data_IF_775164397500
#
_entry.id   IF_775164397500
#
_cell.length_a   1.000
_cell.length_b   1.000
_cell.length_c   1.000
_cell.angle_alpha   90.00
_cell.angle_beta   90.00
_cell.angle_gamma   90.00
#
_symmetry.space_group_name_H-M   'P 1'
#
loop_
_entity.id
_entity.type
_entity.pdbx_description
1 polymer ?
#
# COMPACT_ATOMS: atom_id res chain seq x y z
N UNK A 1 -16.99 -80.23 -36.20
CA UNK A 1 -16.68 -81.60 -35.18
C UNK A 1 -15.83 -80.58 -34.58
N UNK A 2 -15.97 -80.86 -32.95
CA UNK A 2 -14.53 -80.39 -32.35
C UNK A 2 -14.44 -79.48 -32.15
N UNK A 3 -14.81 -78.27 -30.82
CA UNK A 3 -15.13 -78.24 -29.64
C UNK A 3 -13.87 -77.67 -28.46
N UNK A 4 -14.59 -76.80 -27.85
CA UNK A 4 -13.39 -76.01 -26.47
C UNK A 4 -12.32 -75.32 -26.67
N UNK A 5 -12.67 -74.41 -26.22
CA UNK A 5 -11.73 -73.40 -24.97
C UNK A 5 -11.95 -72.43 -24.16
N UNK A 6 -13.12 -71.72 -23.67
CA UNK A 6 -12.96 -71.46 -22.39
C UNK A 6 -11.31 -70.30 -21.78
N UNK A 7 -12.53 -68.85 -22.05
CA UNK A 7 -11.71 -68.15 -21.47
C UNK A 7 -12.47 -67.43 -20.53
N UNK A 8 -12.69 -67.40 -19.33
CA UNK A 8 -13.56 -66.90 -18.28
C UNK A 8 -12.61 -65.94 -17.83
N UNK A 9 -12.97 -64.67 -17.28
CA UNK A 9 -12.54 -64.08 -16.36
C UNK A 9 -11.66 -63.01 -16.06
N UNK A 10 -12.35 -62.10 -15.58
CA UNK A 10 -11.37 -60.72 -14.47
C UNK A 10 -11.81 -59.83 -15.54
N UNK A 11 -12.59 -58.84 -15.81
CA UNK A 11 -12.84 -57.51 -15.67
C UNK A 11 -12.67 -56.98 -14.27
N UNK A 12 -11.51 -56.66 -14.01
CA UNK A 12 -10.98 -56.28 -12.45
C UNK A 12 -11.30 -54.65 -12.44
N UNK A 13 -13.08 -54.48 -11.44
CA UNK A 13 -13.02 -53.15 -11.27
C UNK A 13 -12.03 -52.84 -10.24
N UNK A 14 -11.36 -51.29 -10.96
CA UNK A 14 -10.21 -50.63 -9.96
C UNK A 14 -11.59 -49.53 -9.85
N UNK A 15 -11.93 -49.42 -8.95
CA UNK A 15 -13.52 -48.30 -8.79
C UNK A 15 -13.18 -48.03 -7.31
N UNK A 16 -11.60 -47.98 -6.89
CA UNK A 16 -11.87 -47.47 -5.66
C UNK A 16 -10.38 -46.77 -5.76
N UNK A 17 -10.30 -45.41 -5.25
CA UNK A 17 -9.40 -44.55 -4.78
C UNK A 17 -9.57 -43.35 -5.72
N UNK A 18 -10.12 -42.73 -6.34
CA UNK A 18 -10.61 -41.68 -6.65
C UNK A 18 -11.30 -40.30 -5.38
N UNK A 19 -10.92 -40.43 -4.20
CA UNK A 19 -10.87 -39.24 -3.43
C UNK A 19 -10.73 -38.15 -3.89
N UNK A 20 -11.62 -37.41 -4.25
CA UNK A 20 -11.46 -35.87 -4.57
C UNK A 20 -9.65 -35.56 -4.07
N UNK A 21 -8.72 -35.27 -5.18
CA UNK A 21 -7.64 -34.13 -4.63
C UNK A 21 -8.29 -32.71 -4.57
N UNK A 22 -9.21 -32.56 -3.88
CA UNK A 22 -9.24 -31.05 -3.43
C UNK A 22 -8.58 -30.44 -2.58
N UNK A 23 -8.37 -29.17 -3.60
CA UNK A 23 -6.78 -28.20 -2.78
C UNK A 23 -7.08 -27.90 -1.69
N UNK A 24 -6.15 -27.55 -1.11
CA UNK A 24 -6.22 -26.65 0.01
C UNK A 24 -7.45 -25.27 0.16
N UNK A 25 -6.83 -24.85 -1.13
CA UNK A 25 -7.60 -23.34 -1.10
C UNK A 25 -9.02 -23.61 -1.31
N UNK A 26 -9.28 -24.69 -2.23
CA UNK A 26 -10.71 -25.05 -1.87
C UNK A 26 -11.48 -25.68 -0.97
N UNK A 27 -10.71 -25.88 -0.01
CA UNK A 27 -11.20 -26.36 1.29
C UNK A 27 -11.40 -24.70 2.36
N UNK A 28 -10.10 -23.60 1.83
CA UNK A 28 -10.50 -22.77 2.88
C UNK A 28 -11.66 -21.60 2.43
N UNK A 29 -11.79 -21.95 0.93
CA UNK A 29 -12.97 -21.58 0.38
C UNK A 29 -14.40 -21.53 1.04
N UNK A 30 -14.58 -23.18 0.56
CA UNK A 30 -15.59 -23.99 1.36
C UNK A 30 -15.91 -23.56 2.71
N UNK A 31 -14.90 -23.53 3.38
CA UNK A 31 -14.95 -23.02 5.05
C UNK A 31 -15.20 -21.62 5.38
N UNK A 32 -14.66 -20.73 4.48
CA UNK A 32 -15.07 -19.53 4.94
C UNK A 32 -16.33 -19.37 4.63
N UNK A 33 -16.66 -19.24 3.34
CA UNK A 33 -18.31 -19.26 2.95
C UNK A 33 -18.93 -19.56 3.74
N UNK A 34 -18.69 -21.20 4.17
CA UNK A 34 -19.63 -21.19 5.24
C UNK A 34 -19.41 -20.69 6.71
N UNK A 35 -18.64 -20.36 7.19
CA UNK A 35 -17.89 -18.98 8.32
C UNK A 35 -18.93 -18.28 8.09
N UNK A 36 -18.76 -17.35 6.70
CA UNK A 36 -19.86 -16.32 6.90
C UNK A 36 -21.36 -16.10 7.05
N UNK A 37 -21.41 -17.50 6.20
CA UNK A 37 -22.79 -17.43 6.03
C UNK A 37 -23.92 -18.07 7.68
N UNK A 38 -23.00 -18.48 7.98
CA UNK A 38 -23.72 -18.87 9.73
C UNK A 38 -23.58 -17.75 10.68
N UNK A 39 -22.67 -16.82 10.65
CA UNK A 39 -21.99 -15.48 11.23
C UNK A 39 -23.11 -14.81 10.69
N UNK A 40 -24.06 -14.57 9.28
CA UNK A 40 -24.88 -13.64 9.01
C UNK A 40 -26.31 -13.90 9.84
N UNK A 41 -26.21 -15.02 9.37
CA UNK A 41 -27.46 -15.82 10.23
C UNK A 41 -27.55 -15.70 11.63
N UNK A 42 -26.77 -16.15 12.15
CA UNK A 42 -26.51 -16.30 13.72
C UNK A 42 -26.73 -14.45 14.24
N UNK A 43 -26.29 -13.59 13.60
CA UNK A 43 -26.39 -12.38 13.62
C UNK A 43 -27.64 -11.46 13.33
N UNK A 44 -28.06 -12.21 12.64
CA UNK A 44 -29.81 -11.51 11.77
C UNK A 44 -29.28 -10.80 11.09
N UNK A 45 -28.24 -10.77 10.56
CA UNK A 45 -27.71 -10.04 9.46
C UNK A 45 -27.94 -10.49 7.84
N UNK A 46 -28.62 -9.23 7.41
CA UNK A 46 -29.52 -9.04 5.41
C UNK A 46 -28.36 -8.26 5.15
N UNK A 47 -26.91 -9.46 4.30
CA UNK A 47 -26.29 -8.27 3.76
C UNK A 47 -25.87 -8.86 2.25
N UNK A 48 -25.82 -8.44 1.14
CA UNK A 48 -25.77 -8.53 -0.03
C UNK A 48 -24.23 -9.69 -0.77
N UNK A 49 -24.77 -10.67 -1.51
CA UNK A 49 -23.71 -11.36 -1.71
C UNK A 49 -23.35 -10.70 -2.83
N UNK A 50 -21.70 -10.38 -3.09
CA UNK A 50 -20.76 -10.46 -4.31
C UNK A 50 -20.65 -11.36 -5.06
N UNK A 51 -19.97 -11.29 -6.19
CA UNK A 51 -20.08 -12.28 -7.51
C UNK A 51 -18.37 -12.67 -6.63
N UNK A 52 -17.75 -12.07 -6.22
CA UNK A 52 -16.38 -12.42 -5.55
C UNK A 52 -16.20 -12.98 -3.85
N UNK A 53 -17.79 -13.37 -3.60
CA UNK A 53 -17.77 -13.97 -2.58
C UNK A 53 -17.56 -13.28 -1.01
N UNK A 54 -17.45 -12.07 -1.21
CA UNK A 54 -17.91 -11.06 0.09
C UNK A 54 -18.89 -10.92 0.26
N UNK A 55 -19.74 -10.31 1.10
CA UNK A 55 -20.98 -9.84 1.89
C UNK A 55 -20.62 -8.07 2.06
N UNK A 56 -21.69 -7.81 1.81
CA UNK A 56 -21.77 -5.84 2.08
C UNK A 56 -23.16 -5.37 2.54
N UNK A 57 -23.14 -4.73 3.52
CA UNK A 57 -24.64 -3.68 4.23
C UNK A 57 -24.16 -2.54 4.31
N UNK A 58 -25.07 -2.15 3.32
CA UNK A 58 -24.77 -0.20 3.43
C UNK A 58 -25.49 0.44 4.04
N UNK A 59 -24.91 1.00 5.29
CA UNK A 59 -24.87 2.02 6.69
C UNK A 59 -25.39 3.21 6.23
N UNK A 60 -24.71 3.55 5.28
CA UNK A 60 -24.84 4.94 5.14
C UNK A 60 -24.75 4.83 3.65
N UNK A 61 -26.05 5.90 3.12
CA UNK A 61 -26.06 5.94 1.42
C UNK A 61 -25.90 6.97 0.65
N UNK A 62 -25.13 7.71 0.39
CA UNK A 62 -24.77 8.92 -0.44
C UNK A 62 -25.63 8.85 -2.19
N UNK A 63 -26.70 9.13 -2.10
CA UNK A 63 -27.57 8.52 -3.16
C UNK A 63 -26.89 9.46 -4.34
N UNK A 64 -26.90 10.82 -3.55
CA UNK A 64 -25.46 11.96 -4.75
C UNK A 64 -24.44 11.97 -4.55
N UNK A 65 -23.23 11.22 -3.96
CA UNK A 65 -21.90 10.98 -4.53
C UNK A 65 -22.10 10.66 -5.54
N UNK A 66 -20.61 11.03 -5.76
CA UNK A 66 -19.97 9.95 -7.12
C UNK A 66 -19.67 8.98 -7.09
N UNK A 67 -19.69 7.76 -7.54
CA UNK A 67 -19.51 6.58 -8.00
C UNK A 67 -17.37 6.84 -7.97
N UNK A 68 -17.54 5.73 -7.18
CA UNK A 68 -15.79 5.56 -7.33
C UNK A 68 -15.78 4.53 -8.53
N UNK A 69 -14.90 4.78 -9.32
CA UNK A 69 -14.14 4.17 -10.13
C UNK A 69 -12.70 4.15 -10.72
N UNK A 70 -12.17 3.27 -11.42
CA UNK A 70 -10.96 2.82 -11.45
C UNK A 70 -9.98 4.12 -11.80
N UNK A 71 -8.73 4.22 -10.92
CA UNK A 71 -7.82 4.54 -11.19
C UNK A 71 -8.60 6.37 -10.20
N UNK A 72 -9.42 6.70 -9.53
CA UNK A 72 -9.86 7.54 -8.55
C UNK A 72 -8.96 7.46 -7.32
N UNK A 73 -8.56 8.33 -7.04
CA UNK A 73 -7.59 8.36 -5.77
C UNK A 73 -9.26 8.81 -4.26
N UNK A 74 -8.98 8.14 -3.75
CA UNK A 74 -9.81 7.46 -2.20
C UNK A 74 -9.73 7.87 -1.27
N UNK A 75 -10.23 8.61 0.04
CA UNK A 75 -10.29 8.67 1.43
C UNK A 75 -11.08 7.86 1.70
N UNK A 76 -10.14 6.90 2.84
CA UNK A 76 -10.85 6.04 3.53
C UNK A 76 -10.91 6.00 5.12
N UNK A 77 -11.90 5.98 5.95
CA UNK A 77 -11.72 5.48 7.59
C UNK A 77 -12.34 4.20 7.14
N UNK A 78 -12.17 3.79 8.30
CA UNK A 78 -12.26 2.22 8.21
C UNK A 78 -12.23 1.03 10.25
N UNK A 79 -12.68 0.40 10.29
CA UNK A 79 -12.22 -0.52 11.95
C UNK A 79 -12.41 -1.95 10.79
N UNK A 80 -11.27 -2.50 11.08
CA UNK A 80 -11.42 -3.74 10.81
C UNK A 80 -11.32 -5.20 12.06
N UNK A 81 -12.13 -6.01 12.07
CA UNK A 81 -12.30 -7.01 13.30
C UNK A 81 -12.31 -8.07 12.17
N UNK A 82 -11.69 -9.19 13.21
CA UNK A 82 -11.90 -10.54 13.18
C UNK A 82 -13.69 -10.77 13.43
N UNK A 83 -14.16 -12.22 12.39
CA UNK A 83 -15.42 -13.03 12.88
C UNK A 83 -15.42 -12.75 14.37
N UNK A 84 -14.89 -13.79 14.85
CA UNK A 84 -14.73 -13.44 16.52
C UNK A 84 -14.33 -12.38 17.22
N UNK A 85 -14.36 -11.15 16.73
CA UNK A 85 -14.16 -10.20 17.39
C UNK A 85 -12.70 -9.23 17.74
N UNK A 86 -11.92 -10.01 17.26
CA UNK A 86 -10.66 -8.98 17.51
C UNK A 86 -10.27 -8.32 16.78
N UNK A 87 -10.10 -7.23 17.35
CA UNK A 87 -9.84 -5.41 17.01
C UNK A 87 -8.22 -6.02 16.35
N UNK A 88 -8.36 -5.65 14.84
CA UNK A 88 -6.94 -5.54 14.41
C UNK A 88 -6.73 -4.13 14.05
N UNK A 89 -7.24 -2.95 13.55
CA UNK A 89 -7.25 -1.59 13.72
C UNK A 89 -8.78 -1.06 13.85
N UNK A 90 -8.60 0.33 14.60
CA UNK A 90 -9.38 1.33 14.07
C UNK A 90 -8.76 2.91 13.82
N UNK A 91 -9.60 3.32 12.80
CA UNK A 91 -9.08 4.39 11.61
C UNK A 91 -10.56 5.33 12.00
N UNK A 92 -11.17 5.62 12.59
CA UNK A 92 -12.78 5.76 12.01
C UNK A 92 -13.00 6.79 12.38
N UNK A 93 -11.95 7.72 13.36
CA UNK A 93 -11.77 9.56 13.75
C UNK A 93 -11.45 10.11 12.46
N UNK A 94 -12.92 10.54 12.08
CA UNK A 94 -13.13 11.68 11.01
C UNK A 94 -12.58 12.93 11.21
N UNK A 95 -11.78 13.36 12.82
CA UNK A 95 -11.18 14.55 13.05
C UNK A 95 -9.52 14.21 12.30
N UNK A 96 -9.24 13.28 11.89
CA UNK A 96 -8.00 13.21 11.70
C UNK A 96 -7.57 12.86 9.75
N UNK A 97 -6.64 13.27 9.29
CA UNK A 97 -7.10 13.04 8.04
C UNK A 97 -7.58 11.23 7.25
N UNK A 98 -8.25 10.97 6.26
CA UNK A 98 -8.59 10.16 5.67
C UNK A 98 -7.20 9.42 5.44
N UNK A 99 -7.25 7.74 5.37
CA UNK A 99 -5.89 6.92 4.78
C UNK A 99 -6.29 7.40 3.25
N UNK A 100 -5.27 7.53 2.29
CA UNK A 100 -5.99 7.62 1.11
C UNK A 100 -4.96 6.06 0.28
N UNK A 101 -5.78 5.87 -0.56
CA UNK A 101 -5.71 4.69 -1.66
C UNK A 101 -5.55 5.34 -3.15
N UNK A 102 -5.30 4.54 -4.36
CA UNK A 102 -5.67 4.68 -5.45
C UNK A 102 -6.71 3.11 -6.00
N UNK A 103 -7.44 3.42 -6.24
CA UNK A 103 -9.11 2.17 -6.47
C UNK A 103 -8.06 1.75 -7.93
N UNK A 104 -7.23 0.79 -7.72
CA UNK A 104 -6.71 -0.29 -9.10
C UNK A 104 -6.49 -1.48 -8.36
N UNK A 105 -6.03 -2.66 -9.10
CA UNK A 105 -5.39 -3.60 -8.63
C UNK A 105 -4.00 -3.19 -8.12
N UNK A 106 -4.20 -4.29 -6.73
CA UNK A 106 -2.85 -3.61 -6.08
C UNK A 106 -3.15 -2.82 -5.33
N UNK A 107 -3.99 -1.93 -5.27
CA UNK A 107 -3.87 -0.18 -4.33
C UNK A 107 -4.37 -0.52 -3.00
N UNK A 108 -4.47 -1.36 -2.71
CA UNK A 108 -4.77 -1.58 -1.21
C UNK A 108 -5.02 -3.08 -0.78
N UNK A 109 -4.28 -3.53 0.67
CA UNK A 109 -4.43 -4.67 1.44
C UNK A 109 -4.88 -4.24 2.88
N UNK A 110 -6.22 -4.65 3.04
CA UNK A 110 -6.88 -6.21 2.45
C UNK A 110 -7.40 -5.70 1.01
N UNK A 111 -7.48 -6.39 -0.06
CA UNK A 111 -7.97 -6.24 -0.87
C UNK A 111 -9.65 -6.10 -1.27
N UNK A 112 -10.68 -6.31 -0.45
CA UNK A 112 -11.84 -6.53 -0.17
C UNK A 112 -11.92 -4.90 -0.18
N UNK A 113 -11.35 -4.40 0.68
CA UNK A 113 -11.42 -2.41 0.57
C UNK A 113 -11.44 -2.01 -0.88
N UNK A 114 -10.66 -2.32 -1.34
CA UNK A 114 -10.89 -1.98 -2.95
C UNK A 114 -11.42 -2.57 -3.59
N UNK A 115 -12.17 -3.34 -3.49
CA UNK A 115 -12.94 -4.26 -4.52
C UNK A 115 -14.72 -3.40 -4.35
N UNK A 116 -14.67 -3.16 -2.98
CA UNK A 116 -16.04 -2.93 -2.25
C UNK A 116 -16.18 -1.22 -2.62
N UNK A 117 -14.88 -0.39 -3.37
CA UNK A 117 -14.82 1.28 -3.62
C UNK A 117 -15.72 0.88 -4.69
N UNK A 118 -15.42 0.27 -5.73
CA UNK A 118 -16.55 0.20 -7.00
C UNK A 118 -17.53 0.01 -6.84
N UNK A 119 -18.04 -0.54 -5.01
CA UNK A 119 -19.43 -0.61 -4.87
C UNK A 119 -20.52 0.89 -4.58
N UNK A 120 -19.61 1.20 -3.65
CA UNK A 120 -19.88 2.78 -3.23
C UNK A 120 -19.45 3.86 -4.34
N UNK A 121 -20.44 4.79 -3.66
CA UNK A 121 -20.17 6.60 -3.79
C UNK A 121 -19.61 7.23 -2.44
N UNK A 122 -19.01 8.42 -3.07
CA UNK A 122 -18.18 9.35 -2.09
C UNK A 122 -19.23 9.23 -1.12
N UNK A 123 -18.80 9.92 0.51
CA UNK A 123 -19.65 9.46 1.59
C UNK A 123 -20.32 8.55 1.55
N UNK A 124 -20.03 7.13 1.08
CA UNK A 124 -21.06 5.61 1.66
C UNK A 124 -20.28 5.42 2.60
N UNK A 125 -20.66 4.54 3.57
CA UNK A 125 -20.32 3.59 4.85
C UNK A 125 -20.88 2.17 4.25
N UNK A 126 -19.87 1.34 4.02
CA UNK A 126 -20.29 -0.06 4.00
C UNK A 126 -19.48 -1.14 5.23
N UNK A 127 -20.71 -1.74 5.32
CA UNK A 127 -20.06 -2.95 6.47
C UNK A 127 -19.52 -4.19 5.78
N UNK A 128 -18.27 -4.83 5.67
CA UNK A 128 -18.36 -6.17 4.84
C UNK A 128 -17.62 -7.14 5.50
N UNK A 129 -18.06 -8.34 5.05
CA UNK A 129 -17.95 -9.62 5.54
C UNK A 129 -17.16 -10.10 4.61
N UNK A 130 -15.59 -10.22 4.93
CA UNK A 130 -14.84 -10.91 3.99
C UNK A 130 -14.32 -11.93 4.48
N UNK A 131 -14.56 -12.77 3.13
CA UNK A 131 -13.82 -14.18 3.54
C UNK A 131 -12.23 -13.88 3.51
N UNK A 132 -11.26 -14.80 4.09
CA UNK A 132 -10.21 -15.02 4.35
C UNK A 132 -9.14 -14.79 2.84
N UNK A 133 -9.50 -15.27 1.92
CA UNK A 133 -9.16 -15.25 0.60
C UNK A 133 -8.97 -14.21 -0.13
N UNK A 134 -9.77 -13.20 0.26
CA UNK A 134 -10.41 -11.45 -0.25
C UNK A 134 -9.73 -10.42 0.93
N UNK A 135 -9.05 -11.30 2.17
CA UNK A 135 -8.82 -10.32 3.53
C UNK A 135 -6.96 -10.26 3.08
N UNK A 136 -6.42 -10.88 4.35
CA UNK A 136 -4.93 -11.21 4.67
C UNK A 136 -4.24 -12.59 4.37
N UNK A 137 -5.32 -13.76 3.48
CA UNK A 137 -4.70 -14.91 2.91
C UNK A 137 -4.53 -15.63 4.33
N UNK A 138 -3.17 -16.31 4.09
CA UNK A 138 -2.17 -17.27 4.71
C UNK A 138 -1.18 -16.17 5.39
N UNK A 139 -1.59 -15.00 5.48
CA UNK A 139 -0.07 -14.26 6.30
C UNK A 139 -0.57 -14.12 7.72
N UNK A 140 0.43 -14.54 8.51
CA UNK A 140 0.70 -14.30 9.77
C UNK A 140 1.64 -12.83 10.37
N UNK A 141 1.10 -12.01 11.42
CA UNK A 141 1.89 -11.09 11.50
C UNK A 141 1.94 -11.07 13.13
N UNK A 142 2.58 -11.83 13.66
CA UNK A 142 2.32 -12.05 15.62
C UNK A 142 0.95 -12.17 16.06
N UNK A 143 0.25 -11.63 16.36
CA UNK A 143 -0.80 -11.89 17.20
C UNK A 143 -1.71 -11.24 16.61
N UNK A 144 -1.65 -9.95 15.98
CA UNK A 144 -2.40 -9.13 15.67
C UNK A 144 -3.06 -9.46 14.08
N UNK A 145 -2.41 -10.53 13.26
CA UNK A 145 -2.96 -11.16 11.83
C UNK A 145 -2.66 -12.44 12.18
N UNK A 146 -3.59 -13.33 12.19
CA UNK A 146 -3.95 -14.60 12.40
C UNK A 146 -4.26 -14.89 10.62
N UNK A 147 -3.34 -16.44 10.58
CA UNK A 147 -4.10 -17.04 8.92
C UNK A 147 -4.90 -17.50 8.73
N UNK A 148 -5.60 -16.91 7.57
CA UNK A 148 -7.13 -17.53 7.30
C UNK A 148 -8.01 -16.86 8.09
N UNK A 149 -7.93 -15.71 8.32
CA UNK A 149 -9.16 -14.97 9.13
C UNK A 149 -10.00 -14.26 8.42
N UNK A 150 -11.11 -14.66 8.72
CA UNK A 150 -12.31 -14.16 8.31
C UNK A 150 -12.47 -12.62 8.78
N UNK A 151 -12.91 -11.86 8.04
CA UNK A 151 -12.86 -10.03 9.04
C UNK A 151 -14.48 -9.40 8.71
N UNK A 152 -14.87 -8.82 9.75
CA UNK A 152 -15.60 -7.63 9.00
C UNK A 152 -15.18 -6.35 9.51
N UNK A 153 -15.10 -5.69 8.34
CA UNK A 153 -14.57 -4.70 8.18
C UNK A 153 -15.78 -3.26 7.96
N UNK A 154 -15.90 -2.76 8.41
CA UNK A 154 -16.57 -1.06 8.27
C UNK A 154 -15.79 -0.01 8.07
N UNK A 155 -15.88 0.33 6.50
CA UNK A 155 -15.45 1.41 5.57
C UNK A 155 -16.15 2.49 4.73
N UNK A 156 -16.00 4.20 5.65
CA UNK A 156 -15.95 4.71 5.20
C UNK A 156 -15.28 5.35 3.94
N UNK A 157 -16.30 5.47 2.60
CA UNK A 157 -14.92 6.15 1.46
C UNK A 157 -16.00 7.70 1.46
N UNK A 158 -14.83 8.36 2.15
CA UNK A 158 -14.83 9.94 2.72
C UNK A 158 -15.23 10.46 1.63
N UNK A 159 -14.07 10.73 0.65
CA UNK A 159 -14.09 11.73 -0.48
C UNK A 159 -12.98 11.12 -1.51
N UNK A 160 -12.89 11.33 -2.50
CA UNK A 160 -12.61 11.14 -4.38
C UNK A 160 -11.88 12.42 -4.78
N UNK A 161 -10.57 12.32 -4.65
CA UNK A 161 -9.37 13.80 -4.46
C UNK A 161 -9.12 13.53 -5.73
N UNK A 162 -8.78 14.65 -6.50
CA UNK A 162 -8.36 15.27 -7.69
C UNK A 162 -6.49 14.94 -7.23
N UNK A 163 -5.87 15.38 -8.52
CA UNK A 163 -4.20 15.34 -8.57
C UNK A 163 -3.85 16.46 -7.50
N UNK A 164 -4.59 17.75 -8.22
CA UNK A 164 -4.18 18.68 -7.33
C UNK A 164 -4.67 19.36 -5.87
N UNK A 165 -5.54 18.53 -5.67
CA UNK A 165 -5.96 18.41 -4.09
C UNK A 165 -5.05 17.42 -3.54
N UNK A 166 -4.68 16.42 -4.10
CA UNK A 166 -3.39 15.90 -3.33
C UNK A 166 -2.28 16.46 -3.15
N UNK A 167 -1.62 17.17 -3.88
CA UNK A 167 -0.64 18.08 -4.57
C UNK A 167 -0.41 19.25 -2.83
N UNK A 168 -1.93 20.04 -3.10
CA UNK A 168 -2.35 20.83 -2.08
C UNK A 168 -2.27 20.28 -0.44
N UNK A 169 -2.91 19.10 -0.30
CA UNK A 169 -2.92 18.43 0.93
C UNK A 169 -1.47 18.19 1.49
N UNK A 170 -0.52 17.36 0.40
CA UNK A 170 0.97 17.29 0.85
C UNK A 170 1.60 18.66 1.18
N UNK A 171 1.83 19.43 0.49
CA UNK A 171 2.14 20.74 0.30
C UNK A 171 1.48 21.85 1.66
N UNK A 172 0.46 21.40 2.02
CA UNK A 172 0.31 21.86 3.61
C UNK A 172 0.64 21.10 4.77
N UNK A 173 0.63 20.07 4.69
CA UNK A 173 1.20 18.79 5.50
C UNK A 173 2.66 19.17 6.00
N UNK A 174 3.86 19.48 4.42
CA UNK A 174 4.98 19.74 4.77
C UNK A 174 5.34 21.02 5.26
N UNK A 175 4.90 22.04 5.16
CA UNK A 175 4.76 23.14 6.11
C UNK A 175 4.49 22.97 7.01
N UNK A 176 3.36 22.66 7.85
CA UNK A 176 2.59 22.13 9.17
C UNK A 176 4.15 21.44 9.69
N UNK A 177 4.57 20.37 9.21
CA UNK A 177 5.45 19.79 9.70
C UNK A 177 7.31 20.64 10.06
N UNK A 178 7.31 20.80 8.94
CA UNK A 178 8.49 22.01 8.87
C UNK A 178 8.25 23.45 10.47
N UNK A 179 7.01 23.35 10.72
CA UNK A 179 6.51 24.72 11.27
C UNK A 179 6.24 24.46 13.04
N UNK A 180 5.77 23.07 12.93
CA UNK A 180 5.25 22.05 14.24
C UNK A 180 6.78 21.67 14.61
N UNK A 181 7.90 21.38 14.16
CA UNK A 181 9.20 20.90 14.19
C UNK A 181 10.36 22.06 14.75
N UNK A 182 9.86 23.24 13.97
CA UNK A 182 10.88 24.41 14.20
C UNK A 182 11.52 24.33 13.32
N UNK A 183 11.52 23.69 12.20
CA UNK A 183 12.82 23.82 11.16
C UNK A 183 12.96 24.63 10.19
N UNK A 184 14.11 24.90 9.76
CA UNK A 184 14.42 26.33 9.61
C UNK A 184 15.57 26.07 8.17
N UNK A 185 15.69 27.15 7.20
CA UNK A 185 16.49 26.92 5.83
C UNK A 185 15.88 25.93 4.90
N UNK A 186 14.25 25.64 4.74
CA UNK A 186 13.73 25.06 3.78
C UNK A 186 13.15 26.16 2.66
N UNK A 187 13.41 26.58 1.39
CA UNK A 187 13.06 26.67 0.48
C UNK A 187 12.53 25.96 -0.22
N UNK A 188 10.90 26.53 -0.76
CA UNK A 188 10.17 25.79 -1.89
C UNK A 188 10.49 26.21 -3.43
N UNK A 189 10.89 25.19 -3.92
CA UNK A 189 11.15 24.70 -5.64
C UNK A 189 9.85 25.23 -6.22
N UNK A 190 9.74 25.91 -7.19
CA UNK A 190 9.02 25.56 -8.30
C UNK A 190 8.03 24.44 -8.28
N UNK A 191 8.34 23.37 -8.29
CA UNK A 191 8.13 22.10 -8.45
C UNK A 191 7.42 21.76 -7.48
N UNK A 192 7.46 22.41 -6.34
CA UNK A 192 7.18 21.77 -4.59
C UNK A 192 7.88 21.45 -3.87
N UNK A 193 9.32 21.37 -4.14
CA UNK A 193 10.75 20.44 -3.49
C UNK A 193 10.38 21.92 -2.02
N UNK A 194 10.59 20.77 -0.95
CA UNK A 194 11.22 21.94 -0.05
C UNK A 194 12.73 21.64 -0.14
N UNK A 195 13.47 22.35 0.05
CA UNK A 195 14.72 22.27 0.06
C UNK A 195 15.97 23.03 0.50
N UNK A 196 16.98 22.29 1.64
CA UNK A 196 17.56 23.45 2.49
C UNK A 196 19.20 23.03 2.28
N UNK A 197 19.80 23.33 1.89
CA UNK A 197 20.92 23.46 1.97
C UNK A 197 21.66 23.27 3.33
N UNK A 198 22.38 22.47 3.86
CA UNK A 198 22.59 22.48 5.28
C UNK A 198 24.00 22.55 5.27
N UNK A 199 24.60 22.53 4.41
CA UNK A 199 26.67 22.67 3.66
C UNK A 199 26.33 22.80 2.41
N UNK A 200 27.13 23.75 2.10
CA UNK A 200 27.33 24.37 0.70
C UNK A 200 28.60 23.39 0.46
N UNK A 201 29.13 23.03 1.01
CA UNK A 201 30.78 21.74 0.32
C UNK A 201 31.77 22.22 0.14
N UNK A 202 32.41 21.86 -0.85
CA UNK A 202 33.87 22.42 -1.31
C UNK A 202 33.37 24.04 -1.52
N UNK A 203 34.25 24.96 -1.78
CA UNK A 203 34.66 26.26 -2.24
C UNK A 203 34.67 26.57 -3.70
N UNK A 204 35.44 25.28 -4.50
CA UNK A 204 35.81 25.39 -5.70
C UNK A 204 35.85 24.12 -6.25
N UNK A 205 35.59 24.12 -7.46
CA UNK A 205 35.47 22.54 -8.74
C UNK A 205 34.10 22.81 -8.95
N UNK A 206 33.72 21.47 -9.98
CA UNK A 206 32.26 21.52 -10.50
C UNK A 206 31.16 21.56 -9.84
N UNK A 207 29.78 22.15 -10.21
CA UNK A 207 28.89 21.60 -9.15
C UNK A 207 27.93 20.44 -9.76
N UNK A 208 26.96 19.98 -9.67
CA UNK A 208 26.22 18.91 -9.97
C UNK A 208 25.53 19.20 -11.44
N UNK A 209 25.31 18.82 -12.47
CA UNK A 209 24.46 19.20 -13.73
C UNK A 209 23.95 18.13 -14.45
N UNK A 210 23.09 18.18 -15.00
CA UNK A 210 22.46 17.25 -16.05
C UNK A 210 23.49 16.84 -16.63
N UNK A 211 23.47 15.44 -16.68
CA UNK A 211 24.58 14.46 -16.77
C UNK A 211 25.79 13.88 -16.34
N UNK A 212 26.11 14.47 -14.98
CA UNK A 212 26.93 13.92 -14.18
C UNK A 212 26.56 12.78 -13.79
N UNK A 213 27.12 11.95 -13.11
CA UNK A 213 27.04 11.01 -12.26
C UNK A 213 27.40 11.12 -11.15
N UNK A 214 26.14 11.25 -9.76
CA UNK A 214 26.28 11.50 -8.70
C UNK A 214 26.95 10.76 -7.45
N UNK A 215 28.04 10.57 -6.87
CA UNK A 215 27.48 9.62 -5.76
C UNK A 215 27.27 9.79 -4.18
N UNK A 216 26.42 10.10 -3.71
CA UNK A 216 26.25 10.44 -2.83
C UNK A 216 25.49 9.06 -1.39
N UNK A 217 25.47 9.69 -0.16
CA UNK A 217 25.32 8.83 1.17
C UNK A 217 24.05 9.57 1.05
N UNK A 218 23.20 8.73 1.56
CA UNK A 218 21.66 9.07 2.35
C UNK A 218 21.40 8.00 3.74
N UNK A 219 19.73 9.27 4.07
CA UNK A 219 18.33 9.00 4.93
C UNK A 219 17.21 8.79 4.17
N UNK A 220 16.83 8.02 3.37
CA UNK A 220 14.97 8.58 3.11
C UNK A 220 13.91 7.63 3.99
N UNK A 221 13.43 8.73 4.54
CA UNK A 221 12.54 8.46 5.36
C UNK A 221 11.11 8.90 4.76
N UNK A 222 9.89 8.15 5.65
CA UNK A 222 8.39 9.03 5.13
C UNK A 222 8.54 10.06 6.09
N UNK A 223 8.03 11.05 5.54
CA UNK A 223 7.85 12.04 6.28
C UNK A 223 7.80 12.15 7.85
N UNK A 224 8.11 12.34 8.51
CA UNK A 224 7.63 11.93 10.26
C UNK A 224 7.65 10.65 11.32
N UNK A 225 8.54 10.25 10.49
CA UNK A 225 8.94 8.69 10.37
C UNK A 225 10.35 8.58 10.73
N UNK A 226 10.94 7.71 12.06
CA UNK A 226 12.37 7.05 12.38
C UNK A 226 13.24 6.67 11.56
N UNK A 227 12.30 4.99 11.07
CA UNK A 227 12.81 4.38 10.67
C UNK A 227 12.80 4.96 8.98
N UNK A 228 14.07 4.44 8.78
CA UNK A 228 14.75 4.98 6.99
C UNK A 228 13.76 4.16 6.06
N UNK A 229 12.85 4.47 5.27
CA UNK A 229 12.74 3.21 3.94
C UNK A 229 13.95 2.41 3.25
N UNK A 230 14.65 3.59 3.36
CA UNK A 230 16.28 3.29 2.57
C UNK A 230 17.24 4.06 3.34
N UNK A 231 18.31 3.50 3.02
CA UNK A 231 19.91 3.91 3.50
C UNK A 231 20.99 3.65 2.68
N UNK A 232 22.06 4.40 2.89
CA UNK A 232 23.27 4.17 3.02
C UNK A 232 24.43 5.37 3.41
N UNK A 233 24.94 5.15 4.49
CA UNK A 233 25.91 5.69 4.99
C UNK A 233 27.14 5.45 4.26
N UNK A 234 27.61 4.93 3.62
CA UNK A 234 29.33 4.46 3.54
C UNK A 234 29.21 5.18 1.85
N UNK A 235 30.28 6.34 2.21
CA UNK A 235 30.90 6.98 1.49
C UNK A 235 32.25 6.27 0.65
N UNK A 236 32.72 4.93 0.89
CA UNK A 236 33.62 4.42 0.24
C UNK A 236 32.55 3.46 -1.07
N UNK A 237 31.51 3.22 -0.92
CA UNK A 237 30.27 2.70 -1.67
C UNK A 237 28.97 3.56 -1.59
N UNK A 238 28.68 4.66 -2.29
CA UNK A 238 27.81 5.54 -2.56
C UNK A 238 27.20 5.11 -3.30
N UNK A 239 25.98 5.25 -3.23
CA UNK A 239 24.91 4.89 -4.22
C UNK A 239 24.97 6.15 -5.23
N UNK A 240 25.39 5.53 -6.58
CA UNK A 240 25.42 6.69 -8.14
C UNK A 240 23.87 6.15 -9.02
N UNK A 241 24.00 7.74 -9.25
CA UNK A 241 22.47 7.86 -10.21
C UNK A 241 23.48 8.88 -11.50
N UNK A 242 23.05 8.67 -12.67
CA UNK A 242 23.31 9.77 -13.29
C UNK A 242 21.93 10.95 -13.48
N UNK A 243 22.69 11.90 -13.19
CA UNK A 243 21.49 13.07 -12.99
C UNK A 243 20.81 13.58 -13.81
N UNK A 244 19.73 13.40 -14.00
CA UNK A 244 18.71 14.00 -14.84
C UNK A 244 18.56 12.50 -15.55
N UNK A 245 18.61 11.60 -15.05
CA UNK A 245 17.84 10.26 -15.52
C UNK A 245 16.46 10.36 -15.47
N UNK A 246 15.73 9.98 -16.50
CA UNK A 246 14.14 9.49 -16.64
C UNK A 246 14.17 8.09 -15.72
N UNK A 247 14.68 7.52 -15.61
CA UNK A 247 14.23 6.47 -14.36
C UNK A 247 14.45 6.95 -12.75
N UNK A 248 15.18 7.53 -12.41
CA UNK A 248 15.52 8.25 -10.74
C UNK A 248 13.98 8.76 -10.70
N UNK A 249 13.79 8.73 -9.62
CA UNK A 249 13.09 9.44 -8.59
C UNK A 249 12.87 11.01 -8.97
N UNK A 250 11.76 11.67 -9.06
CA UNK A 250 12.04 13.14 -9.95
C UNK A 250 12.37 13.83 -8.87
N UNK A 251 12.59 13.85 -8.19
CA UNK A 251 12.55 14.56 -6.60
C UNK A 251 14.46 14.66 -6.66
N UNK A 252 14.89 13.71 -6.86
CA UNK A 252 16.50 13.64 -6.98
C UNK A 252 17.14 13.79 -8.33
N UNK A 253 16.74 14.03 -9.23
CA UNK A 253 16.51 15.23 -10.25
C UNK A 253 16.79 16.51 -10.00
N UNK A 254 16.05 17.14 -9.34
CA UNK A 254 15.51 18.32 -8.93
C UNK A 254 16.24 18.96 -7.62
N UNK A 255 16.79 18.01 -6.30
CA UNK A 255 17.26 18.51 -5.42
C UNK A 255 18.72 18.52 -5.53
N UNK A 256 19.12 17.67 -6.22
CA UNK A 256 21.06 17.27 -6.71
C UNK A 256 21.18 18.38 -8.15
N UNK A 257 20.81 19.21 -8.36
CA UNK A 257 20.98 20.25 -8.79
C UNK A 257 22.17 21.25 -8.58
N UNK A 258 23.35 22.05 -9.14
CA UNK A 258 23.51 22.77 -8.67
C UNK A 258 24.92 22.80 -7.62
N UNK A 259 24.90 21.21 -6.38
CA UNK A 259 25.26 21.09 -5.45
C UNK A 259 26.66 20.55 -6.03
N UNK A 260 27.76 21.24 -4.59
CA UNK A 260 29.08 21.10 -4.60
C UNK A 260 29.79 20.04 -4.03
N UNK A 261 31.06 18.89 -4.39
CA UNK A 261 31.27 18.02 -3.86
C UNK A 261 31.01 18.55 -2.10
N UNK A 262 31.11 17.04 -1.44
CA UNK A 262 30.58 17.63 0.21
C UNK A 262 29.14 18.54 0.73
N UNK A 263 28.82 18.81 -0.21
CA UNK A 263 27.34 19.46 -0.12
C UNK A 263 26.47 18.44 0.68
N UNK A 264 25.63 19.40 2.08
CA UNK A 264 24.54 18.12 2.82
C UNK A 264 23.37 19.24 2.23
N UNK A 265 22.46 18.08 2.15
CA UNK A 265 21.02 18.54 1.90
C UNK A 265 20.14 17.92 2.30
N UNK A 266 18.64 18.72 2.98
CA UNK A 266 17.59 17.96 3.52
C UNK A 266 16.41 18.63 2.36
N UNK A 267 15.63 17.15 1.95
CA UNK A 267 14.49 17.83 1.21
C UNK A 267 13.22 16.85 1.61
N UNK A 268 12.03 17.56 1.82
CA UNK A 268 10.92 17.12 1.71
C UNK A 268 10.36 16.88 0.15
N UNK A 269 10.06 15.77 -0.64
CA UNK A 269 9.44 16.13 -1.49
C UNK A 269 7.94 15.38 -1.42
N UNK A 270 6.52 16.47 -1.42
CA UNK A 270 5.19 15.43 -2.15
C UNK A 270 5.56 14.03 -3.06
N UNK A 271 4.68 13.39 -2.63
CA UNK A 271 4.62 11.81 -3.08
C UNK A 271 4.97 11.76 -4.66
N UNK A 272 4.28 12.91 -5.17
CA UNK A 272 4.11 12.96 -6.34
C UNK A 272 5.18 13.19 -8.09
N UNK A 273 6.25 13.78 -6.63
CA UNK A 273 8.20 13.83 -7.46
C UNK A 273 8.83 12.67 -6.91
N UNK A 274 7.90 11.94 -5.68
CA UNK A 274 8.88 10.88 -5.69
C UNK A 274 8.26 9.50 -5.34
N UNK A 275 7.35 8.82 -4.88
CA UNK A 275 6.70 7.06 -4.95
C UNK A 275 5.34 7.21 -5.14
N UNK A 276 4.75 8.08 -5.53
CA UNK A 276 3.46 9.09 -5.77
C UNK A 276 1.78 7.87 -5.39
N UNK A 277 1.70 7.11 -6.06
CA UNK A 277 0.84 5.86 -6.00
C UNK A 277 1.54 4.34 -5.36
N UNK A 278 1.77 3.99 -4.40
CA UNK A 278 1.78 2.76 -4.00
C UNK A 278 0.67 2.05 -3.77
N UNK A 279 0.87 0.52 -3.27
CA UNK A 279 -0.26 0.08 -2.28
C UNK A 279 -0.53 0.86 -0.96
N UNK A 280 -1.57 0.54 -0.56
CA UNK A 280 -1.95 1.04 0.60
C UNK A 280 -2.07 -0.26 1.31
N UNK A 281 -1.32 0.04 3.02
CA UNK A 281 -1.18 -0.99 3.69
C UNK A 281 -1.78 -1.35 4.90
N UNK A 282 -2.85 -1.68 5.36
CA UNK A 282 -3.78 -1.70 6.49
C UNK A 282 -3.39 -2.74 7.34
N UNK A 283 -3.13 -2.73 8.22
CA UNK A 283 -2.61 -1.71 9.38
C UNK A 283 -1.05 -1.15 9.08
N UNK A 284 -0.61 -0.53 9.02
CA UNK A 284 0.59 -0.04 8.45
C UNK A 284 1.65 -0.54 9.41
N UNK A 285 1.54 -1.18 10.33
CA UNK A 285 2.94 -2.41 11.08
C UNK A 285 2.59 -3.03 9.84
N UNK A 286 2.48 -3.66 9.33
CA UNK A 286 2.66 -4.79 8.51
C UNK A 286 3.37 -5.05 7.65
N UNK A 287 3.16 -3.12 7.39
CA UNK A 287 3.86 -2.90 5.49
C UNK A 287 5.37 -3.33 5.04
N UNK A 288 5.79 -3.07 6.05
CA UNK A 288 7.38 -3.45 6.17
C UNK A 288 7.82 -4.68 5.87
N UNK A 289 6.92 -5.97 6.80
CA UNK A 289 7.24 -7.26 6.67
C UNK A 289 6.58 -7.83 5.20
N UNK A 290 5.49 -7.41 4.67
CA UNK A 290 4.99 -7.18 3.63
C UNK A 290 5.78 -6.97 2.33
N UNK A 291 6.42 -5.98 2.40
CA UNK A 291 7.75 -5.52 1.48
C UNK A 291 8.94 -7.02 1.73
N UNK A 292 9.35 -7.04 2.97
CA UNK A 292 10.59 -7.94 3.01
C UNK A 292 10.25 -9.68 2.63
N UNK A 293 8.43 -9.87 2.30
CA UNK A 293 8.57 -11.12 1.61
C UNK A 293 7.79 -10.57 0.08
N UNK A 294 8.49 -9.97 -0.47
CA UNK A 294 8.03 -9.32 -1.74
C UNK A 294 5.95 -9.42 -2.05
N UNK A 295 5.54 -9.00 -1.13
CA UNK A 295 4.06 -9.32 -1.30
C UNK A 295 3.47 -7.92 -1.63
N UNK A 296 4.53 -6.92 -1.61
CA UNK A 296 4.20 -5.29 -2.12
C UNK A 296 5.67 -5.05 -2.71
N UNK A 297 5.48 -4.19 -3.67
CA UNK A 297 6.54 -3.92 -5.05
C UNK A 297 7.57 -2.46 -3.69
N UNK A 298 6.79 -1.89 -2.96
CA UNK A 298 7.44 -0.71 -2.24
C UNK A 298 6.87 -0.25 -0.43
N UNK A 299 8.11 0.02 0.21
CA UNK A 299 7.78 0.19 1.20
C UNK A 299 7.35 1.54 1.86
N UNK A 300 7.64 2.71 0.51
CA UNK A 300 7.01 3.99 0.82
C UNK A 300 5.46 4.08 0.94
N UNK A 301 4.92 5.02 1.52
CA UNK A 301 3.50 4.99 1.90
C UNK A 301 3.07 5.54 0.54
N UNK A 302 1.57 5.24 0.04
CA UNK A 302 0.95 5.68 -1.26
C UNK A 302 0.55 7.70 -0.59
N UNK A 303 0.78 8.51 -1.47
CA UNK A 303 -0.11 9.73 -1.45
C UNK A 303 0.43 10.48 -0.17
N UNK A 304 2.16 10.07 0.40
CA UNK A 304 2.56 10.72 1.78
C UNK A 304 3.79 11.28 1.16
N UNK A 305 4.17 12.52 1.25
CA UNK A 305 5.53 12.87 1.74
C UNK A 305 7.12 12.44 2.27
N UNK A 306 8.04 11.90 1.53
CA UNK A 306 9.31 11.38 2.18
C UNK A 306 10.15 12.25 2.11
N UNK A 307 11.33 12.10 2.95
CA UNK A 307 11.95 13.19 3.78
C UNK A 307 13.28 12.62 3.78
N UNK A 308 14.23 13.32 2.73
CA UNK A 308 15.67 12.94 2.26
C UNK A 308 16.10 13.79 3.29
N UNK A 309 17.50 12.92 3.68
CA UNK A 309 18.85 13.74 3.99
C UNK A 309 19.83 12.87 3.35
N UNK A 310 20.57 13.61 2.73
CA UNK A 310 21.82 13.82 1.89
C UNK A 310 23.11 14.40 1.77
N UNK A 311 24.05 13.77 1.46
CA UNK A 311 25.05 14.25 1.29
C UNK A 311 26.58 13.97 -0.02
N UNK A 312 26.72 14.68 -0.90
CA UNK A 312 27.57 14.55 -2.29
C UNK A 312 28.88 14.53 -1.66
N UNK A 313 28.96 13.05 -2.73
CA UNK A 313 30.46 12.57 -2.10
C UNK A 313 31.19 11.99 -3.24
N UNK A 314 30.44 12.19 -3.88
CA UNK A 314 31.50 12.03 -5.47
C UNK A 314 30.71 12.99 -6.53
N UNK A 315 31.15 13.32 -7.86
CA UNK A 315 30.66 14.30 -8.65
C UNK A 315 31.56 13.40 -10.39
N UNK A 316 31.29 13.22 -11.29
CA UNK A 316 31.70 12.31 -12.29
C UNK A 316 30.89 12.91 -13.67
#
# INVERSE_FOLDING_TARGET
>A
MRLSVLMLGAILVLSSCVKDLESDLDRIIERDDRLIKEFLQRNNINAVETPLGYYYVREVNAATGNQIVNNDIVGIYYEIRTLDGQLIENYFDEAKPPRIFAHSEGGLVPRAINFAAGLAKEGETLMLYVPSYMAYQDYFFQQLILPHSNLQIRVKYAKIYSEAEIKALEDLAIQNYIADNAMEGFQKTPEGLYLKIVSEGNTTGSVTATGNIIGFTYGLFQMGESQALAENSNSMNPIQISLGNASNLQFLNLAFRGLRLNAEIEVFSPSHLAFGKTTQVIPFQIRRDLFQRNLIPQVARPFEPVYLKAKIVDIR
#
